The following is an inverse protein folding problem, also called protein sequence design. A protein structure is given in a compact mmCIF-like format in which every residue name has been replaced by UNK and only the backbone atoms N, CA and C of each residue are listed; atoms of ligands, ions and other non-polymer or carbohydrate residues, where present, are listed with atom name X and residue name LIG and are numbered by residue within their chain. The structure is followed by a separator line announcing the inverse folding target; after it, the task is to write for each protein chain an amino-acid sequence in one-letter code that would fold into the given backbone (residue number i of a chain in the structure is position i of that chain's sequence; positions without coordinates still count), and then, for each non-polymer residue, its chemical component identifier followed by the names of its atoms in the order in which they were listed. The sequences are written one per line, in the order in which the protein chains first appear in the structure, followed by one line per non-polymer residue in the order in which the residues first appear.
data_IF_886393809791
#
_entry.id   IF_886393809791
#
_cell.length_a   1.000
_cell.length_b   1.000
_cell.length_c   1.000
_cell.angle_alpha   90.00
_cell.angle_beta   90.00
_cell.angle_gamma   90.00
#
_symmetry.space_group_name_H-M   'P 1'
#
loop_
_entity.id
_entity.type
_entity.pdbx_description
1 polymer ?
#
# COMPACT_ATOMS: atom_id res chain seq x y z
N UNK A 1 17.89 -8.76 -14.47
CA UNK A 1 16.18 -8.38 -13.12
C UNK A 1 17.07 -7.47 -12.33
N UNK A 2 16.17 -6.36 -12.44
CA UNK A 2 16.58 -4.96 -11.50
C UNK A 2 15.32 -4.78 -10.44
N UNK A 3 16.02 -4.54 -9.59
CA UNK A 3 14.59 -4.00 -8.34
C UNK A 3 14.71 -2.59 -8.31
N UNK A 4 13.49 -1.63 -8.86
CA UNK A 4 13.61 -0.31 -8.68
C UNK A 4 12.52 0.05 -7.31
N UNK A 5 13.38 0.62 -6.76
CA UNK A 5 12.18 0.81 -5.31
C UNK A 5 11.94 2.51 -4.87
N UNK A 6 10.91 2.50 -4.56
CA UNK A 6 10.22 3.97 -4.22
C UNK A 6 9.53 3.82 -2.53
N UNK A 7 9.57 4.85 -2.24
CA UNK A 7 8.89 4.70 -0.52
C UNK A 7 8.46 6.05 -0.33
N UNK A 8 7.06 6.44 0.59
CA UNK A 8 6.97 7.82 1.25
C UNK A 8 6.02 7.52 2.33
N UNK A 9 6.23 8.17 3.64
CA UNK A 9 5.88 8.66 4.36
C UNK A 9 5.03 9.36 4.83
N UNK A 10 3.60 9.36 4.97
CA UNK A 10 2.74 10.51 5.51
C UNK A 10 2.03 10.33 6.62
N UNK A 11 2.04 11.24 7.68
CA UNK A 11 1.49 11.96 8.70
C UNK A 11 0.37 10.90 8.67
N UNK A 12 -0.22 10.36 9.52
CA UNK A 12 -1.71 9.37 9.56
C UNK A 12 -2.93 10.86 9.32
N UNK A 13 -2.32 11.69 10.99
CA UNK A 13 -2.91 12.96 11.38
C UNK A 13 -2.21 14.24 10.70
N UNK A 14 -2.03 14.76 9.35
CA UNK A 14 -1.50 16.09 9.52
C UNK A 14 -2.19 17.21 10.04
N UNK A 15 -1.90 18.01 10.16
CA UNK A 15 -2.29 19.65 10.69
C UNK A 15 -3.55 19.68 10.13
N UNK A 16 -4.86 20.07 10.47
CA UNK A 16 -6.09 20.19 10.29
C UNK A 16 -6.87 18.96 9.41
N UNK A 17 -5.72 17.68 9.69
CA UNK A 17 -6.90 16.67 9.28
C UNK A 17 -8.03 16.55 10.40
N UNK A 18 -9.02 16.22 9.77
CA UNK A 18 -10.83 15.69 10.56
C UNK A 18 -11.28 14.64 10.04
N UNK A 19 -11.90 13.42 11.09
CA UNK A 19 -11.83 13.70 12.00
C UNK A 19 -9.69 12.69 12.08
N UNK A 20 -9.16 12.75 13.50
CA UNK A 20 -8.43 12.35 14.02
C UNK A 20 -8.63 11.13 13.90
N UNK A 21 -8.14 10.49 13.03
CA UNK A 21 -8.03 8.96 13.13
C UNK A 21 -7.11 8.17 14.28
N UNK A 22 -7.63 6.76 15.43
CA UNK A 22 -6.97 6.17 15.87
C UNK A 22 -6.60 5.76 15.22
N UNK A 23 -5.06 4.68 15.91
CA UNK A 23 -4.58 3.45 15.71
C UNK A 23 -5.36 2.33 15.29
N UNK A 24 -6.81 2.02 15.78
CA UNK A 24 -7.82 0.97 15.66
C UNK A 24 -8.18 1.28 14.17
N UNK A 25 -8.90 2.94 14.19
CA UNK A 25 -9.51 2.69 12.78
C UNK A 25 -8.55 2.82 11.63
N UNK A 26 -7.16 2.98 11.79
CA UNK A 26 -6.43 2.87 10.75
C UNK A 26 -5.99 1.70 10.31
N UNK A 27 -5.67 0.97 10.85
CA UNK A 27 -5.12 -0.80 11.32
C UNK A 27 -7.09 -0.94 10.35
N UNK A 28 -8.25 -1.07 10.71
CA UNK A 28 -9.06 -1.45 10.54
C UNK A 28 -9.44 -0.87 9.09
N UNK A 29 -9.11 0.27 8.73
CA UNK A 29 -9.02 0.52 7.20
C UNK A 29 -8.12 -0.19 6.55
N UNK A 30 -6.66 0.06 6.99
CA UNK A 30 -5.91 -0.98 5.91
C UNK A 30 -6.37 -2.73 5.78
N UNK A 31 -6.62 -3.47 7.19
CA UNK A 31 -7.42 -4.86 6.82
C UNK A 31 -8.64 -4.50 6.12
N UNK A 32 -9.31 -3.19 5.72
CA UNK A 32 -10.39 -3.18 4.83
C UNK A 32 -9.37 -3.53 3.43
N UNK A 33 -8.61 -2.74 2.86
CA UNK A 33 -7.94 -2.59 1.95
C UNK A 33 -7.29 -3.81 1.28
N UNK A 34 -6.66 -4.35 1.89
CA UNK A 34 -6.23 -6.24 1.97
C UNK A 34 -7.31 -6.60 0.98
N UNK A 35 -7.95 -6.88 1.74
CA UNK A 35 -9.99 -7.59 1.08
C UNK A 35 -10.40 -6.89 -0.33
N UNK A 36 -10.49 -5.59 -0.01
CA UNK A 36 -11.38 -4.75 -1.31
C UNK A 36 -10.35 -3.62 -1.17
N UNK A 37 -9.09 -3.27 -1.96
CA UNK A 37 -8.53 -2.45 -2.21
C UNK A 37 -8.99 -1.78 -3.25
N UNK A 38 -9.92 -1.57 -4.12
CA UNK A 38 -10.00 -1.02 -4.63
C UNK A 38 -11.53 -0.04 -4.40
N UNK A 39 -11.35 -0.04 -3.11
CA UNK A 39 -12.24 1.17 -2.41
C UNK A 39 -11.07 2.41 -1.96
N UNK A 40 -10.16 1.64 -2.07
CA UNK A 40 -8.60 2.74 -1.55
C UNK A 40 -8.00 3.59 -2.79
N UNK A 41 -8.10 2.45 -3.95
CA UNK A 41 -7.02 2.92 -5.17
C UNK A 41 -7.96 2.54 -6.17
N UNK A 42 -8.81 4.06 -6.92
CA UNK A 42 -9.33 3.44 -8.22
C UNK A 42 -8.65 3.10 -9.24
N UNK A 43 -7.38 2.81 -9.25
CA UNK A 43 -6.95 2.12 -10.57
C UNK A 43 -7.01 0.73 -10.30
N UNK A 44 -7.31 0.06 -9.66
CA UNK A 44 -7.71 -0.91 -9.57
C UNK A 44 -9.33 -1.41 -9.47
N UNK A 45 -9.80 -2.55 -10.67
CA UNK A 45 -10.69 -2.82 -11.12
C UNK A 45 -11.88 -4.02 -9.75
N UNK A 46 -11.06 -4.74 -10.17
CA UNK A 46 -11.29 -6.10 -9.19
C UNK A 46 -10.51 -6.86 -8.29
N UNK A 47 -10.89 -7.40 -7.01
CA UNK A 47 -10.36 -7.98 -6.10
C UNK A 47 -10.78 -8.79 -5.96
N UNK A 48 -10.24 -10.30 -5.91
CA UNK A 48 -11.20 -11.40 -5.62
C UNK A 48 -10.03 -12.24 -4.55
N UNK A 49 -10.62 -12.51 -2.96
CA UNK A 49 -9.75 -13.36 -1.97
C UNK A 49 -9.87 -14.64 -2.53
N UNK A 50 -8.81 -15.54 -2.44
CA UNK A 50 -8.36 -16.96 -2.92
C UNK A 50 -8.45 -17.64 -1.77
N UNK A 51 -7.39 -16.84 -1.04
CA UNK A 51 -7.68 -17.63 0.60
C UNK A 51 -7.23 -16.70 1.96
N UNK A 52 -8.03 -16.85 2.99
CA UNK A 52 -8.08 -15.91 3.89
C UNK A 52 -7.67 -16.55 5.43
N UNK A 53 -7.28 -16.71 6.08
CA UNK A 53 -6.51 -17.09 7.61
C UNK A 53 -6.78 -16.38 8.24
N UNK A 54 -7.20 -15.19 8.49
CA UNK A 54 -7.41 -13.68 8.95
C UNK A 54 -6.21 -13.17 9.24
N UNK A 55 -4.79 -13.60 8.89
CA UNK A 55 -3.42 -12.84 9.31
C UNK A 55 -2.86 -12.88 8.20
N UNK A 56 -2.83 -13.79 7.22
CA UNK A 56 -2.65 -13.65 5.53
C UNK A 56 -4.30 -13.89 4.98
N UNK A 57 -3.61 -12.88 3.66
CA UNK A 57 -4.70 -13.09 2.20
C UNK A 57 -3.67 -13.65 1.29
N UNK A 58 -4.12 -14.60 0.79
CA UNK A 58 -4.05 -14.34 -1.21
C UNK A 58 -5.04 -13.72 -1.74
N UNK A 59 -4.84 -13.32 -2.72
CA UNK A 59 -5.71 -12.39 -3.47
C UNK A 59 -5.08 -12.32 -4.73
N UNK A 60 -6.24 -12.04 -5.93
CA UNK A 60 -6.05 -11.71 -7.56
C UNK A 60 -6.57 -10.38 -7.54
N UNK A 61 -6.04 -9.33 -8.17
CA UNK A 61 -6.09 -8.52 -7.60
C UNK A 61 -6.22 -7.70 -9.73
N UNK A 62 -7.25 -7.41 -10.33
CA UNK A 62 -7.51 -6.89 -11.47
C UNK A 62 -7.13 -5.35 -11.96
N UNK A 63 -6.60 -4.89 -12.48
CA UNK A 63 -6.09 -3.29 -12.73
C UNK A 63 -7.14 -2.83 -14.08
N UNK A 64 -7.48 -1.48 -13.84
CA UNK A 64 -8.49 -0.72 -15.00
C UNK A 64 -7.43 -0.80 -16.15
N UNK A 65 -8.14 -0.84 -17.54
CA UNK A 65 -7.23 -0.56 -18.57
C UNK A 65 -6.17 0.69 -18.78
N UNK A 66 -5.35 0.50 -18.87
CA UNK A 66 -4.31 1.78 -19.25
C UNK A 66 -3.72 2.20 -18.12
N UNK A 67 -3.84 1.09 -16.69
CA UNK A 67 -2.54 1.19 -15.94
C UNK A 67 -2.34 2.23 -15.73
N UNK A 68 -2.70 2.87 -13.78
CA UNK A 68 -2.16 4.12 -13.66
C UNK A 68 -1.10 4.66 -13.79
N UNK A 69 -0.99 6.28 -13.93
CA UNK A 69 0.53 6.39 -14.24
C UNK A 69 1.76 6.15 -13.45
N UNK A 70 2.85 5.39 -13.20
CA UNK A 70 3.80 5.16 -12.32
C UNK A 70 3.25 4.08 -11.53
N UNK A 71 2.32 2.77 -11.94
CA UNK A 71 2.43 1.51 -10.95
C UNK A 71 3.10 0.62 -11.78
N UNK A 72 3.07 -0.58 -11.13
CA UNK A 72 4.02 -1.58 -11.07
C UNK A 72 4.17 -2.04 -12.87
N UNK A 73 5.41 -2.63 -13.50
CA UNK A 73 5.59 -3.51 -14.57
C UNK A 73 4.38 -4.29 -14.36
N UNK A 74 3.11 -4.71 -14.62
CA UNK A 74 2.11 -5.22 -14.20
C UNK A 74 2.15 -6.59 -14.75
N UNK A 75 2.43 -7.87 -14.52
CA UNK A 75 2.34 -9.15 -14.96
C UNK A 75 1.47 -9.57 -15.55
N UNK A 76 0.75 -9.12 -16.66
CA UNK A 76 -0.66 -9.16 -17.43
C UNK A 76 -1.67 -8.11 -17.00
N UNK A 77 -3.43 -8.20 -16.86
CA UNK A 77 -3.95 -7.59 -16.51
C UNK A 77 -4.20 -7.83 -15.23
N UNK A 78 -3.90 -8.44 -14.20
CA UNK A 78 -4.30 -9.73 -12.98
C UNK A 78 -3.09 -9.33 -12.21
N UNK A 79 -2.69 -9.28 -11.16
CA UNK A 79 -1.56 -9.91 -10.31
C UNK A 79 -2.54 -10.71 -8.81
N UNK A 80 -1.43 -11.69 -8.54
CA UNK A 80 -1.34 -12.72 -7.51
C UNK A 80 -0.90 -12.30 -6.68
N UNK A 81 -1.06 -11.56 -4.83
CA UNK A 81 -0.35 -11.27 -3.96
C UNK A 81 -0.66 -12.03 -2.67
N UNK A 82 0.33 -12.34 -2.06
CA UNK A 82 0.06 -12.89 -0.44
C UNK A 82 0.18 -11.54 -0.11
N UNK A 83 -0.21 -11.64 1.10
CA UNK A 83 -0.31 -10.25 2.10
C UNK A 83 -0.07 -11.37 3.76
N UNK A 84 0.74 -10.72 4.39
CA UNK A 84 0.92 -11.04 5.75
C UNK A 84 0.41 -9.47 6.52
N UNK A 85 -0.70 -9.95 7.31
CA UNK A 85 -1.00 -8.85 8.17
C UNK A 85 -0.49 -8.97 9.73
N UNK A 86 0.68 -8.38 10.23
CA UNK A 86 1.68 -8.29 11.47
C UNK A 86 0.74 -7.33 12.63
N UNK A 87 -0.35 -7.52 12.87
CA UNK A 87 -1.17 -6.17 13.78
C UNK A 87 -0.53 -6.01 15.03
N UNK A 88 -0.97 -4.42 15.31
CA UNK A 88 -0.14 -3.96 17.00
C UNK A 88 -0.50 -5.43 17.78
N UNK A 89 0.44 -5.34 18.89
CA UNK A 89 -0.30 -5.84 20.21
C UNK A 89 -1.68 -5.38 20.43
N UNK A 90 -1.52 -4.36 20.63
CA UNK A 90 -2.64 -3.70 21.09
C UNK A 90 -3.10 -2.62 20.84
N UNK A 91 -4.22 -1.51 20.68
CA UNK A 91 -4.70 -0.48 19.81
C UNK A 91 -3.75 0.90 20.47
N UNK A 92 -3.18 0.71 21.65
CA UNK A 92 -1.67 1.56 21.90
C UNK A 92 -0.45 1.31 21.79
N UNK A 93 -0.34 -0.08 21.12
CA UNK A 93 1.43 -0.57 20.58
C UNK A 93 2.49 0.26 19.99
N UNK A 94 1.34 0.98 19.35
CA UNK A 94 1.79 2.32 18.44
C UNK A 94 2.61 1.90 16.73
N UNK A 95 2.65 0.38 16.63
CA UNK A 95 3.05 -0.01 15.58
C UNK A 95 2.20 -1.04 14.65
N UNK A 96 2.57 -1.30 13.42
CA UNK A 96 2.35 -2.65 12.67
C UNK A 96 3.00 -2.73 11.63
N UNK A 97 2.69 -4.13 10.52
CA UNK A 97 3.38 -4.08 9.57
C UNK A 97 1.88 -5.15 8.00
N UNK A 98 2.34 -4.43 7.30
CA UNK A 98 1.75 -5.41 6.06
C UNK A 98 2.78 -5.92 5.62
N UNK A 99 3.17 -6.99 4.70
CA UNK A 99 3.95 -7.38 3.84
C UNK A 99 3.06 -7.73 2.74
N UNK A 100 3.11 -7.46 1.80
CA UNK A 100 2.52 -7.78 0.43
C UNK A 100 3.86 -8.06 -1.14
N UNK A 101 3.63 -9.96 -0.95
CA UNK A 101 4.35 -10.20 -1.94
C UNK A 101 3.85 -10.86 -3.25
N UNK A 102 4.15 -10.69 -4.21
CA UNK A 102 3.58 -10.48 -5.50
C UNK A 102 4.04 -12.40 -5.53
N UNK A 103 3.21 -13.23 -6.61
CA UNK A 103 3.29 -14.61 -6.67
C UNK A 103 3.59 -14.18 -8.53
N UNK A 104 5.02 -15.14 -8.46
CA UNK A 104 5.47 -14.92 -9.97
C UNK A 104 6.78 -13.82 -9.90
N UNK A 105 6.50 -13.07 -9.22
CA UNK A 105 7.98 -11.78 -9.42
C UNK A 105 8.61 -11.53 -7.91
N UNK A 106 9.68 -10.62 -8.10
CA UNK A 106 10.27 -10.51 -7.51
C UNK A 106 9.76 -8.98 -6.63
N UNK A 107 8.55 -8.32 -6.40
CA UNK A 107 8.09 -7.37 -6.53
C UNK A 107 7.39 -7.67 -5.47
N UNK A 108 7.50 -6.41 -3.98
CA UNK A 108 7.30 -6.79 -2.59
C UNK A 108 6.67 -5.45 -2.36
N UNK A 109 5.49 -5.35 -1.46
CA UNK A 109 5.28 -3.82 -1.03
C UNK A 109 5.08 -3.94 0.77
N UNK A 110 5.57 -3.13 1.25
CA UNK A 110 5.92 -2.99 2.72
C UNK A 110 4.20 -1.83 2.99
N UNK A 111 3.40 -2.18 4.22
CA UNK A 111 2.46 -0.72 4.51
C UNK A 111 3.02 -1.12 5.88
N UNK A 112 3.86 0.24 6.71
CA UNK A 112 4.15 0.36 7.77
C UNK A 112 3.86 1.34 8.89
N UNK A 113 2.89 0.97 10.26
CA UNK A 113 2.08 1.67 10.69
C UNK A 113 3.35 2.35 11.43
N UNK A 114 3.58 3.00 11.86
CA UNK A 114 4.93 3.37 12.92
C UNK A 114 4.39 5.00 14.03
N UNK A 115 5.19 5.14 15.39
CA UNK A 115 4.80 6.77 15.65
C UNK A 115 6.47 7.42 15.33
N UNK A 116 5.99 8.36 15.27
CA UNK A 116 6.66 9.12 14.88
C UNK A 116 7.49 10.06 16.64
N UNK A 117 8.23 10.74 16.40
CA UNK A 117 9.54 11.47 17.62
C UNK A 117 7.96 12.52 18.24
N UNK A 118 7.22 12.94 17.53
CA UNK A 118 6.18 13.71 18.39
C UNK A 118 4.93 12.82 18.82
N UNK A 119 5.35 11.40 18.65
CA UNK A 119 3.89 10.50 19.28
C UNK A 119 2.99 10.94 18.36
N UNK A 120 3.31 11.22 17.10
CA UNK A 120 2.19 11.16 15.85
C UNK A 120 2.13 9.58 15.57
N UNK A 121 0.95 9.16 14.24
CA UNK A 121 0.94 8.07 13.80
C UNK A 121 1.60 8.59 12.20
N UNK A 122 2.44 7.63 11.64
CA UNK A 122 2.43 7.65 10.49
C UNK A 122 2.30 6.43 9.81
N UNK A 123 2.14 6.46 8.31
CA UNK A 123 1.93 5.35 7.52
C UNK A 123 3.05 5.31 6.55
N UNK A 124 3.91 4.48 6.17
CA UNK A 124 4.75 4.24 5.09
C UNK A 124 4.76 3.27 4.32
N UNK A 125 4.36 3.78 2.41
CA UNK A 125 4.26 2.74 1.94
C UNK A 125 6.07 2.50 1.52
N UNK A 126 6.51 1.25 0.96
CA UNK A 126 7.76 1.17 0.29
C UNK A 126 7.30 0.29 -0.69
N UNK A 127 7.74 -0.02 -1.90
CA UNK A 127 7.18 -0.66 -2.73
C UNK A 127 8.87 -1.06 -3.92
N UNK A 128 8.94 -2.41 -3.92
CA UNK A 128 9.87 -2.61 -4.79
C UNK A 128 9.55 -3.52 -5.88
N UNK A 129 9.56 -2.91 -7.20
CA UNK A 129 9.58 -3.74 -8.61
C UNK A 129 10.57 -4.29 -8.90
N UNK A 130 10.59 -5.12 -9.86
CA UNK A 130 11.56 -5.99 -10.43
C UNK A 130 10.89 -5.76 -11.88
N UNK A 131 12.26 -5.73 -12.83
CA UNK A 131 12.15 -5.18 -14.17
C UNK A 131 13.26 -6.35 -15.00
N UNK A 132 13.26 -7.10 -15.75
CA UNK A 132 13.77 -7.86 -16.72
C UNK A 132 14.61 -6.95 -17.83
N UNK A 133 13.76 -5.89 -17.97
CA UNK A 133 13.93 -5.72 -19.36
C UNK A 133 15.13 -3.73 -19.04
N UNK A 134 14.70 -3.40 -17.66
CA UNK A 134 15.50 -2.52 -16.98
C UNK A 134 17.11 -3.07 -16.63
N UNK A 135 18.32 -2.59 -17.30
CA UNK A 135 19.56 -2.83 -16.57
C UNK A 135 19.80 -1.79 -15.55
N UNK A 136 20.01 -2.85 -14.34
CA UNK A 136 20.48 -1.82 -12.87
C UNK A 136 21.75 -0.49 -13.03
N UNK A 137 21.49 0.34 -13.01
CA UNK A 137 22.28 1.45 -12.59
C UNK A 137 22.35 2.44 -14.13
N UNK A 138 21.31 1.97 -14.58
CA UNK A 138 21.10 2.58 -16.35
C UNK A 138 20.19 3.96 -15.95
N UNK A 139 20.33 4.66 -17.00
CA UNK A 139 19.64 6.02 -17.39
C UNK A 139 18.32 5.59 -17.11
N UNK A 140 17.39 4.64 -17.51
CA UNK A 140 16.42 3.69 -17.92
C UNK A 140 15.76 3.65 -16.13
N UNK A 141 17.01 2.95 -15.42
CA UNK A 141 16.30 2.58 -14.24
C UNK A 141 16.50 3.76 -13.25
N UNK A 142 17.04 4.84 -13.54
CA UNK A 142 17.01 6.05 -12.59
C UNK A 142 16.09 6.70 -12.92
N UNK A 143 15.95 6.89 -14.00
CA UNK A 143 14.18 8.01 -14.44
C UNK A 143 13.31 7.21 -14.13
N UNK A 144 13.07 5.44 -14.05
CA UNK A 144 11.81 5.37 -13.62
C UNK A 144 12.05 5.32 -12.40
N UNK A 145 13.11 4.77 -11.52
CA UNK A 145 12.83 5.63 -9.59
C UNK A 145 12.34 6.71 -9.61
N UNK A 146 12.65 7.90 -10.03
CA UNK A 146 12.35 8.98 -10.27
C UNK A 146 10.79 9.50 -10.38
N UNK A 147 10.08 8.18 -11.25
CA UNK A 147 8.92 8.80 -11.66
C UNK A 147 8.07 7.95 -10.51
N UNK A 148 7.89 6.63 -9.83
CA UNK A 148 7.96 5.94 -8.75
C UNK A 148 7.61 6.52 -7.19
N UNK A 149 8.82 7.14 -7.31
CA UNK A 149 9.13 7.99 -6.25
C UNK A 149 8.42 9.25 -6.34
N UNK A 150 7.94 9.99 -6.78
CA UNK A 150 7.00 11.10 -7.69
C UNK A 150 5.52 10.70 -7.20
N UNK A 151 5.12 9.37 -7.36
CA UNK A 151 3.89 8.95 -7.14
C UNK A 151 3.71 8.23 -5.95
N UNK A 152 4.62 7.20 -5.41
CA UNK A 152 4.40 6.93 -4.06
C UNK A 152 3.76 8.14 -3.07
N UNK A 153 3.88 9.22 -2.54
CA UNK A 153 3.01 9.94 -1.79
C UNK A 153 1.72 9.60 -2.23
N UNK A 154 1.19 9.47 -3.14
CA UNK A 154 0.10 10.10 -3.18
C UNK A 154 -0.84 8.89 -3.18
N UNK A 155 -0.41 7.45 -3.18
CA UNK A 155 -0.66 6.12 -2.78
C UNK A 155 -1.04 6.04 -1.57
N UNK A 156 0.31 6.25 -0.86
CA UNK A 156 -0.05 6.34 0.68
C UNK A 156 -1.59 7.37 0.96
N UNK A 157 -1.48 9.04 0.66
CA UNK A 157 -2.16 10.23 1.18
C UNK A 157 -3.46 9.43 0.45
N UNK A 158 -4.04 8.62 -0.57
CA UNK A 158 -4.92 8.39 -1.29
C UNK A 158 -5.97 7.13 -0.38
N UNK A 159 -4.66 6.52 0.22
CA UNK A 159 -5.28 5.39 1.08
C UNK A 159 -6.15 6.06 2.53
N UNK A 160 -5.29 6.78 2.73
CA UNK A 160 -5.71 7.46 3.91
C UNK A 160 -6.90 8.61 4.06
N UNK A 161 -6.67 8.66 3.04
CA UNK A 161 -8.19 9.74 2.74
C UNK A 161 -8.94 8.85 2.61
N UNK A 162 -9.18 7.76 2.09
CA UNK A 162 -10.22 6.64 1.96
C UNK A 162 -10.85 6.11 3.11
N UNK A 163 -9.46 5.96 3.79
CA UNK A 163 -9.90 5.39 5.61
C UNK A 163 -10.99 6.74 6.50
N UNK A 164 -9.85 7.62 6.06
CA UNK A 164 -10.69 8.94 6.99
C UNK A 164 -12.03 8.92 6.65
N UNK A 165 -12.64 9.35 5.14
CA UNK A 165 -14.11 9.43 4.77
C UNK A 165 -14.82 8.22 5.47
N UNK A 166 -14.23 6.69 5.40
CA UNK A 166 -15.00 5.44 5.79
C UNK A 166 -15.04 6.04 7.45
N UNK A 167 -14.18 6.65 8.19
CA UNK A 167 -14.55 6.75 9.72
C UNK A 167 -15.71 7.70 9.86
N UNK A 168 -15.48 9.08 9.36
CA UNK A 168 -16.56 10.00 8.74
C UNK A 168 -17.88 9.37 8.67
N UNK A 169 -18.15 8.38 7.80
CA UNK A 169 -19.34 7.43 7.67
C UNK A 169 -19.44 6.63 8.34
N UNK A 170 -18.45 6.48 9.86
CA UNK A 170 -19.38 5.60 10.87
C UNK A 170 -19.21 4.25 10.19
N UNK A 171 -18.50 3.46 9.11
CA UNK A 171 -18.12 2.58 8.76
C UNK A 171 -16.62 1.71 8.64
N UNK A 172 -16.22 2.45 10.03
CA UNK A 172 -14.90 2.14 10.51
C UNK A 172 -14.73 2.18 12.28
#
# INVERSE_FOLDING_TARGET
MTIIFAAATVPVNPAGAYPVMTLKQLWAGLELKRRMPQLFLAVIDTCEVLEDDGESVLREVKFKDGGGVGMPPVIGPKVQERITHIKPLSEESGSGLETFTSIGSASRVLNIVSTGIDGGLNLTFSFEWDHEDIEAGSHAAVEKQKEYQATAPKGVAGTLNAIREMVKEGRL
#
